data_IF_088292810065
#
_entry.id   IF_088292810065
#
_cell.length_a   1.000
_cell.length_b   1.000
_cell.length_c   1.000
_cell.angle_alpha   90.00
_cell.angle_beta   90.00
_cell.angle_gamma   90.00
#
_symmetry.space_group_name_H-M   'P 1'
#
loop_
_entity.id
_entity.type
_entity.pdbx_description
1 polymer ?
#
# COMPACT_ATOMS: atom_id res chain seq x y z
N UNK A 1 13.35 -2.17 -6.22
CA UNK A 1 12.84 -2.18 -7.66
C UNK A 1 12.29 -3.29 -7.83
N UNK A 2 10.50 -2.72 -7.92
CA UNK A 2 9.41 -3.74 -8.25
C UNK A 2 9.06 -3.99 -10.23
N UNK A 3 8.73 -5.00 -10.05
CA UNK A 3 8.32 -5.32 -11.82
C UNK A 3 7.63 -6.44 -11.79
N UNK A 4 6.32 -5.94 -12.60
CA UNK A 4 5.33 -7.09 -13.13
C UNK A 4 5.95 -7.20 -14.73
N UNK A 5 5.51 -8.21 -15.28
CA UNK A 5 5.99 -9.06 -16.47
C UNK A 5 5.18 -10.03 -16.68
N UNK A 6 3.87 -9.73 -17.74
CA UNK A 6 3.19 -10.08 -18.32
C UNK A 6 2.23 -11.08 -17.15
N UNK A 7 1.62 -10.17 -16.23
CA UNK A 7 0.76 -10.88 -15.02
C UNK A 7 -0.68 -11.47 -15.84
N UNK A 8 -1.16 -12.38 -15.20
CA UNK A 8 -2.40 -12.95 -15.23
C UNK A 8 -2.53 -13.33 -14.29
N UNK A 9 -4.20 -13.15 -13.73
CA UNK A 9 -4.32 -13.68 -12.16
C UNK A 9 -5.93 -13.87 -12.85
N UNK A 10 -6.18 -15.11 -11.82
CA UNK A 10 -7.49 -15.82 -11.96
C UNK A 10 -7.93 -16.07 -10.59
N UNK A 11 -9.37 -15.77 -10.21
CA UNK A 11 -9.82 -16.59 -8.88
C UNK A 11 -11.36 -17.58 -9.87
N UNK A 12 -10.62 -18.44 -9.13
CA UNK A 12 -11.29 -19.87 -10.02
C UNK A 12 -11.41 -19.68 -11.57
N UNK A 13 -12.03 -19.53 -12.08
CA UNK A 13 -12.50 -19.53 -14.17
C UNK A 13 -12.20 -17.69 -13.81
N UNK A 14 -12.74 -16.91 -13.06
CA UNK A 14 -12.54 -15.44 -13.39
C UNK A 14 -11.37 -14.96 -13.41
N UNK A 15 -11.33 -14.55 -15.03
CA UNK A 15 -9.94 -13.53 -14.83
C UNK A 15 -9.60 -12.40 -14.66
N UNK A 16 -9.17 -12.36 -13.27
CA UNK A 16 -9.32 -10.77 -12.87
C UNK A 16 -8.14 -9.59 -13.51
N UNK A 17 -7.24 -10.37 -13.55
CA UNK A 17 -6.12 -9.26 -14.07
C UNK A 17 -5.51 -9.88 -15.56
N UNK A 18 -5.12 -9.19 -16.33
CA UNK A 18 -4.56 -9.65 -17.71
C UNK A 18 -3.75 -8.82 -18.17
N UNK A 19 -2.53 -9.76 -18.77
CA UNK A 19 -1.29 -9.28 -19.73
C UNK A 19 -1.08 -7.91 -18.81
N UNK A 20 -0.83 -7.70 -17.23
CA UNK A 20 -0.16 -6.75 -16.69
C UNK A 20 1.79 -6.69 -17.13
N UNK A 21 2.09 -5.64 -17.45
CA UNK A 21 3.52 -5.47 -17.32
C UNK A 21 4.03 -4.31 -16.94
N UNK A 22 4.41 -3.89 -15.60
CA UNK A 22 4.62 -2.49 -15.48
C UNK A 22 6.41 -2.41 -14.58
N UNK A 23 6.72 -1.11 -14.81
CA UNK A 23 8.00 -1.28 -13.47
C UNK A 23 7.85 0.25 -12.59
N UNK A 24 7.93 -0.35 -11.27
CA UNK A 24 8.07 0.48 -10.37
C UNK A 24 9.01 0.87 -9.64
N UNK A 25 9.76 2.49 -9.77
CA UNK A 25 10.59 2.84 -9.05
C UNK A 25 11.36 2.45 -7.67
N UNK A 26 12.22 2.42 -7.42
CA UNK A 26 12.71 2.77 -5.54
C UNK A 26 12.27 4.27 -5.24
N UNK A 27 12.25 3.82 -4.19
CA UNK A 27 12.01 5.70 -3.51
C UNK A 27 10.84 6.31 -3.86
N UNK A 28 10.09 5.98 -4.75
CA UNK A 28 8.91 6.79 -5.64
C UNK A 28 7.48 6.25 -4.52
N UNK A 29 6.47 7.15 -5.16
CA UNK A 29 5.16 6.55 -5.11
C UNK A 29 4.20 6.18 -6.66
N UNK A 30 3.93 5.03 -6.36
CA UNK A 30 2.94 4.46 -7.76
C UNK A 30 1.39 4.43 -7.52
N UNK A 31 0.56 5.17 -7.77
CA UNK A 31 -0.79 5.18 -7.79
C UNK A 31 -1.38 4.00 -9.08
N UNK A 32 -2.39 3.11 -7.95
CA UNK A 32 -3.05 3.08 -9.61
C UNK A 32 -4.85 2.82 -9.31
N UNK A 33 -5.23 3.72 -10.46
CA UNK A 33 -6.35 4.62 -10.36
C UNK A 33 -7.31 3.83 -11.37
N UNK A 34 -8.79 3.75 -11.34
CA UNK A 34 -9.48 2.87 -12.34
C UNK A 34 -11.07 3.01 -11.52
N UNK A 35 -12.25 2.63 -11.55
CA UNK A 35 -13.12 1.78 -11.22
C UNK A 35 -13.03 0.73 -10.43
N UNK A 36 -14.27 0.62 -9.25
CA UNK A 36 -14.22 -0.25 -8.19
C UNK A 36 -14.38 -1.68 -9.33
N UNK A 37 -13.79 -2.59 -8.74
CA UNK A 37 -13.88 -3.93 -9.28
C UNK A 37 -12.96 -3.88 -10.19
N UNK A 38 -11.77 -3.37 -10.83
CA UNK A 38 -10.99 -3.30 -12.13
C UNK A 38 -9.61 -4.07 -12.33
N UNK A 39 -9.62 -4.41 -10.52
CA UNK A 39 -8.50 -5.50 -10.06
C UNK A 39 -7.05 -4.62 -9.17
N UNK A 40 -7.15 -3.38 -9.54
CA UNK A 40 -6.31 -2.45 -8.51
C UNK A 40 -5.70 -3.25 -7.42
N UNK A 41 -6.74 -3.58 -5.73
CA UNK A 41 -6.53 -3.85 -4.92
C UNK A 41 -5.83 -5.75 -5.27
N UNK A 42 -6.67 -6.50 -6.08
CA UNK A 42 -5.93 -7.50 -6.54
C UNK A 42 -4.83 -7.77 -7.10
N UNK A 43 -4.09 -6.71 -7.50
CA UNK A 43 -2.62 -6.72 -8.02
C UNK A 43 -1.50 -6.06 -7.63
N UNK A 44 -2.02 -4.92 -6.63
CA UNK A 44 -1.54 -4.72 -5.30
C UNK A 44 -0.95 -5.62 -4.32
N UNK A 45 -2.00 -6.19 -3.96
CA UNK A 45 -1.68 -7.59 -2.97
C UNK A 45 -0.91 -9.10 -4.00
N UNK A 46 -0.26 -8.96 -5.14
CA UNK A 46 0.58 -9.60 -5.52
C UNK A 46 1.72 -9.90 -4.87
N UNK A 47 2.29 -8.31 -4.51
CA UNK A 47 3.61 -8.01 -4.50
C UNK A 47 4.05 -8.62 -2.94
N UNK A 48 3.01 -8.97 -1.83
CA UNK A 48 2.67 -9.24 -0.70
C UNK A 48 2.59 -10.56 -0.89
N UNK A 49 1.75 -11.33 -1.45
CA UNK A 49 1.32 -12.53 -1.51
C UNK A 49 0.01 -12.71 -0.49
N UNK A 50 -0.68 -11.88 -0.35
CA UNK A 50 -2.07 -11.63 0.24
C UNK A 50 -2.96 -12.60 -0.69
N UNK A 51 -2.72 -12.57 -1.95
CA UNK A 51 -4.11 -13.42 -2.67
C UNK A 51 -3.32 -15.18 -2.38
N UNK A 52 -2.70 -15.45 -1.71
CA UNK A 52 -2.31 -16.69 -1.84
C UNK A 52 -3.18 -17.54 -0.54
N UNK A 53 -3.64 -16.22 0.00
CA UNK A 53 -4.91 -16.83 1.14
C UNK A 53 -6.04 -17.10 0.64
N UNK A 54 -6.40 -16.89 -0.50
CA UNK A 54 -7.46 -17.40 -1.06
C UNK A 54 -7.67 -18.46 -1.88
N UNK A 55 -8.46 -19.47 -1.69
CA UNK A 55 -8.30 -20.82 -2.42
C UNK A 55 -8.94 -20.37 -4.13
N UNK A 56 -7.52 -21.54 -4.84
CA UNK A 56 -8.80 -21.55 -5.99
C UNK A 56 -8.01 -20.24 -7.02
N UNK A 57 -7.02 -19.49 -6.89
CA UNK A 57 -6.20 -18.60 -7.08
C UNK A 57 -5.22 -19.36 -8.24
N UNK A 58 -4.73 -18.42 -9.16
CA UNK A 58 -3.87 -18.63 -9.98
C UNK A 58 -3.36 -17.81 -10.72
N UNK A 59 -1.78 -17.82 -10.42
CA UNK A 59 -1.39 -16.95 -11.32
C UNK A 59 -0.34 -17.37 -12.38
N UNK A 60 0.13 -16.64 -13.46
CA UNK A 60 0.73 -16.65 -14.18
C UNK A 60 2.11 -15.53 -14.86
N UNK A 61 2.92 -15.09 -15.54
CA UNK A 61 3.93 -14.18 -15.43
C UNK A 61 4.57 -14.16 -13.90
N UNK A 62 5.61 -12.95 -14.18
CA UNK A 62 6.87 -13.05 -12.99
C UNK A 62 6.74 -11.74 -12.34
N UNK A 63 6.33 -11.99 -11.09
CA UNK A 63 6.83 -10.43 -9.80
C UNK A 63 8.29 -10.81 -9.40
N UNK A 64 8.49 -9.53 -9.64
CA UNK A 64 9.61 -9.43 -9.32
C UNK A 64 10.07 -8.37 -8.18
N UNK A 65 10.90 -8.21 -7.26
CA UNK A 65 11.39 -7.51 -5.84
C UNK A 65 12.51 -7.24 -6.12
N UNK A 66 13.62 -6.36 -6.82
CA UNK A 66 15.06 -6.22 -6.37
C UNK A 66 15.64 -7.45 -7.47
N UNK A 67 15.14 -7.44 -8.75
CA UNK A 67 15.28 -8.92 -9.76
C UNK A 67 14.71 -10.40 -9.63
N UNK A 68 14.30 -10.33 -8.19
CA UNK A 68 14.20 -12.12 -7.43
C UNK A 68 12.61 -11.84 -7.56
N UNK A 69 12.15 -13.34 -8.61
CA UNK A 69 10.83 -13.43 -8.69
C UNK A 69 10.21 -14.06 -6.69
N UNK A 70 9.11 -13.42 -6.60
CA UNK A 70 8.71 -12.94 -5.56
C UNK A 70 7.71 -14.70 -5.25
N UNK A 71 7.41 -15.17 -6.30
CA UNK A 71 6.56 -16.53 -6.12
C UNK A 71 7.67 -17.95 -6.78
N UNK A 72 8.52 -17.96 -6.78
CA UNK A 72 10.13 -18.79 -6.76
C UNK A 72 9.79 -19.55 -5.54
N UNK A 73 9.59 -21.03 -5.73
CA UNK A 73 9.11 -21.99 -4.50
C UNK A 73 10.52 -21.43 -3.39
N UNK A 74 11.70 -21.47 -3.53
CA UNK A 74 12.51 -20.94 -2.61
C UNK A 74 12.49 -19.20 -1.40
N UNK A 75 11.36 -18.22 -2.28
CA UNK A 75 10.98 -17.35 -1.50
C UNK A 75 10.60 -17.32 0.03
N UNK A 76 10.42 -17.54 1.21
CA UNK A 76 9.95 -17.79 2.28
C UNK A 76 9.28 -16.27 2.00
N UNK A 77 7.63 -16.73 2.44
CA UNK A 77 6.77 -15.47 2.07
C UNK A 77 6.66 -14.61 3.54
N UNK A 78 7.45 -15.21 4.57
CA UNK A 78 7.11 -14.52 6.50
C UNK A 78 8.16 -13.16 5.98
N UNK A 79 10.15 -14.16 5.39
CA UNK A 79 10.37 -12.77 4.65
C UNK A 79 10.19 -11.96 4.03
N UNK A 80 9.62 -12.08 2.70
CA UNK A 80 8.53 -11.25 1.80
C UNK A 80 7.67 -10.36 2.58
N UNK A 81 7.17 -10.26 3.39
CA UNK A 81 6.30 -9.78 4.29
C UNK A 81 6.53 -8.47 5.77
N UNK A 82 7.98 -9.36 5.79
CA UNK A 82 8.76 -7.90 6.32
C UNK A 82 8.96 -7.18 5.22
N UNK A 83 9.53 -7.16 4.69
CA UNK A 83 10.33 -6.40 3.20
C UNK A 83 8.63 -5.82 3.02
N UNK A 84 8.07 -6.16 2.55
CA UNK A 84 6.69 -5.40 1.68
C UNK A 84 5.55 -5.69 3.16
N UNK A 85 5.62 -4.30 3.91
CA UNK A 85 4.45 -3.73 4.40
C UNK A 85 2.81 -3.67 3.73
N UNK A 86 1.95 -3.75 4.53
CA UNK A 86 0.81 -3.53 3.97
C UNK A 86 -0.41 -2.54 5.43
N UNK A 87 -0.76 -1.92 4.36
CA UNK A 87 -1.96 -0.74 4.80
C UNK A 87 -3.13 -0.70 4.51
N UNK A 88 -4.23 -1.10 5.30
CA UNK A 88 -5.25 -1.97 4.37
C UNK A 88 -6.53 -0.54 4.82
N UNK A 89 -7.59 -0.25 3.32
CA UNK A 89 -8.52 0.00 3.70
C UNK A 89 -9.39 0.88 4.71
N UNK A 90 -9.76 -0.46 5.30
CA UNK A 90 -10.40 0.02 6.87
C UNK A 90 -8.84 0.46 7.51
N UNK A 91 -9.10 0.53 8.40
CA UNK A 91 -8.02 1.02 9.43
C UNK A 91 -8.20 -0.47 10.61
N UNK A 92 -6.97 -1.45 10.83
CA UNK A 92 -7.38 -2.62 11.43
C UNK A 92 -6.80 -2.48 12.92
N UNK A 93 -6.44 -2.05 13.93
CA UNK A 93 -5.78 -1.72 15.32
C UNK A 93 -6.45 -3.62 15.42
N UNK A 94 -4.95 -4.04 16.09
CA UNK A 94 -5.64 -5.16 17.09
C UNK A 94 -6.09 -4.53 18.45
N UNK A 95 -6.86 -5.68 18.64
CA UNK A 95 -7.48 -5.24 20.59
C UNK A 95 -6.32 -5.58 21.32
N UNK A 96 -5.24 -4.26 21.31
CA UNK A 96 -4.66 -4.04 22.27
C UNK A 96 -4.07 -2.54 22.65
N UNK A 97 -2.86 -2.09 23.70
CA UNK A 97 -2.55 -0.68 23.53
C UNK A 97 -1.96 -0.13 22.22
N UNK A 98 -1.99 1.42 22.09
CA UNK A 98 -0.95 1.72 20.93
C UNK A 98 0.30 1.01 20.79
N UNK A 99 0.95 1.15 22.20
CA UNK A 99 2.34 0.74 22.51
C UNK A 99 2.30 -0.61 21.27
N UNK A 100 1.62 -1.46 21.74
CA UNK A 100 1.46 -3.21 21.80
C UNK A 100 0.78 -3.27 20.20
N UNK A 101 0.19 -2.28 19.61
CA UNK A 101 -0.32 -2.26 18.19
C UNK A 101 1.32 -2.65 17.44
N UNK A 102 1.90 -0.93 17.40
CA UNK A 102 3.09 -0.92 17.37
C UNK A 102 4.26 -1.83 17.24
N UNK A 103 4.78 -2.39 18.81
CA UNK A 103 5.44 -3.44 19.15
C UNK A 103 5.44 -4.93 18.56
N UNK A 104 3.69 -5.02 18.13
CA UNK A 104 3.25 -6.28 17.47
C UNK A 104 4.52 -6.85 17.07
N UNK A 105 4.94 -6.37 15.40
CA UNK A 105 5.12 -6.95 14.41
C UNK A 105 7.03 -6.82 14.93
N UNK A 106 7.42 -6.51 15.30
CA UNK A 106 8.72 -6.85 16.79
C UNK A 106 8.98 -7.80 17.44
N UNK A 107 7.87 -7.93 18.01
CA UNK A 107 7.85 -9.62 19.24
C UNK A 107 7.50 -10.66 18.41
N UNK A 108 6.86 -10.42 17.08
CA UNK A 108 6.49 -11.34 16.29
C UNK A 108 7.74 -12.24 15.80
N UNK A 109 8.67 -11.47 15.20
CA UNK A 109 10.37 -11.52 14.67
C UNK A 109 11.03 -11.89 15.63
N UNK A 110 10.71 -12.24 17.13
CA UNK A 110 11.48 -12.55 18.40
C UNK A 110 12.27 -11.49 18.44
N UNK A 111 12.47 -9.92 18.33
CA UNK A 111 13.24 -9.06 19.17
C UNK A 111 12.40 -8.66 20.51
N UNK A 112 13.26 -9.10 21.70
CA UNK A 112 12.94 -9.00 23.16
C UNK A 112 13.38 -7.72 23.85
N UNK A 113 14.55 -7.04 23.40
CA UNK A 113 14.78 -5.83 23.80
C UNK A 113 14.15 -5.00 24.13
N UNK A 114 13.51 -4.97 25.20
CA UNK A 114 12.34 -3.62 25.74
C UNK A 114 12.97 -2.50 25.49
N UNK A 115 14.43 -2.11 25.41
CA UNK A 115 14.71 -0.97 24.88
C UNK A 115 14.80 -0.40 23.89
N UNK A 116 15.18 -1.47 22.66
CA UNK A 116 15.35 -1.28 21.06
C UNK A 116 13.62 -1.49 21.22
N UNK A 117 12.57 -2.19 21.46
CA UNK A 117 11.11 -2.03 20.71
C UNK A 117 10.74 -0.57 21.40
N UNK A 118 11.31 -0.36 22.28
CA UNK A 118 10.59 1.42 23.08
C UNK A 118 10.95 2.56 21.48
N UNK A 119 11.88 2.45 21.53
CA UNK A 119 12.72 3.11 20.88
C UNK A 119 12.29 3.26 19.36
N UNK A 120 12.06 2.16 19.17
CA UNK A 120 11.70 1.59 17.74
C UNK A 120 9.93 1.75 17.54
N UNK A 121 8.87 1.78 18.58
CA UNK A 121 7.85 2.71 18.40
C UNK A 121 7.76 3.77 18.76
N UNK A 122 8.62 4.34 19.80
CA UNK A 122 8.83 6.01 19.42
C UNK A 122 9.10 6.59 17.93
N UNK A 123 10.37 5.79 17.53
CA UNK A 123 10.54 6.25 15.82
C UNK A 123 9.32 5.88 14.56
N UNK A 124 8.50 5.10 15.10
CA UNK A 124 7.90 4.47 13.98
C UNK A 124 6.46 5.24 14.31
N UNK A 125 5.81 6.20 15.45
CA UNK A 125 4.72 6.91 15.57
C UNK A 125 5.43 8.31 15.54
N UNK A 126 6.52 8.27 15.28
CA UNK A 126 7.09 9.93 14.83
C UNK A 126 6.81 9.97 13.39
N UNK A 127 7.30 8.99 12.81
CA UNK A 127 7.33 8.55 11.34
C UNK A 127 5.58 8.54 10.52
N UNK A 128 5.05 8.25 11.25
CA UNK A 128 3.44 8.27 11.28
C UNK A 128 2.58 9.31 11.50
N UNK A 129 3.94 10.57 12.23
CA UNK A 129 3.26 11.63 12.39
C UNK A 129 1.94 11.90 13.10
N UNK A 130 1.97 10.66 14.45
CA UNK A 130 1.31 10.78 15.15
C UNK A 130 1.55 10.39 16.81
N UNK A 131 3.01 10.82 16.98
CA UNK A 131 3.92 10.73 18.25
C UNK A 131 2.69 11.80 19.08
N UNK A 132 2.72 12.86 19.08
CA UNK A 132 2.85 14.25 19.71
C UNK A 132 1.35 13.94 20.48
N UNK A 133 0.25 13.27 19.64
CA UNK A 133 -0.98 12.87 19.64
C UNK A 133 -1.16 11.20 20.76
N UNK A 134 -0.23 10.96 21.23
CA UNK A 134 -0.57 9.88 21.81
C UNK A 134 0.62 9.23 22.92
N UNK A 135 1.70 10.28 22.80
CA UNK A 135 3.21 9.75 23.56
C UNK A 135 2.73 9.65 25.01
N UNK A 136 1.66 10.60 25.65
CA UNK A 136 1.32 10.63 27.08
C UNK A 136 0.30 9.18 27.29
N UNK A 137 -0.15 8.43 26.26
CA UNK A 137 -1.03 7.91 26.40
C UNK A 137 -1.15 6.49 25.86
N UNK A 138 0.03 5.71 25.28
CA UNK A 138 0.36 4.98 24.71
C UNK A 138 0.21 3.19 25.58
N UNK A 139 -0.17 3.25 26.78
CA UNK A 139 -0.75 2.26 27.20
C UNK A 139 -2.25 2.16 27.18
N UNK A 140 -3.01 3.37 26.64
CA UNK A 140 -4.60 3.19 26.78
C UNK A 140 -4.87 2.30 25.06
N UNK A 141 -6.02 1.86 24.97
CA UNK A 141 -6.53 1.15 23.90
C UNK A 141 -6.37 1.89 22.57
N UNK A 142 -6.15 1.15 21.20
CA UNK A 142 -6.07 1.91 20.00
C UNK A 142 -7.37 2.01 19.73
N UNK A 143 -8.49 1.77 19.90
CA UNK A 143 -9.69 1.83 19.73
C UNK A 143 -10.31 2.99 20.71
N UNK A 144 -9.80 3.31 20.64
CA UNK A 144 -10.06 4.79 21.29
C UNK A 144 -9.62 5.64 20.90
N UNK A 145 -8.52 5.71 19.86
CA UNK A 145 -8.20 6.90 18.62
C UNK A 145 -9.26 6.82 17.84
N UNK A 146 -9.27 8.68 17.06
CA UNK A 146 -10.14 8.82 16.16
C UNK A 146 -9.74 7.83 14.84
N UNK A 147 -10.88 7.70 13.39
CA UNK A 147 -10.54 6.98 12.09
C UNK A 147 -8.82 7.32 11.99
N UNK A 148 -9.20 8.22 11.52
CA UNK A 148 -7.58 8.75 11.07
C UNK A 148 -6.33 8.53 12.15
N UNK A 149 -6.10 8.69 13.26
CA UNK A 149 -5.52 8.25 14.59
C UNK A 149 -5.29 7.02 14.28
N UNK A 150 -5.95 6.08 14.31
CA UNK A 150 -5.87 4.39 14.29
C UNK A 150 -5.27 4.49 12.84
N UNK A 151 -5.87 4.75 11.17
CA UNK A 151 -4.67 4.53 9.97
C UNK A 151 -3.59 4.92 10.59
N UNK A 152 -2.92 5.98 11.01
CA UNK A 152 -1.62 6.49 11.20
C UNK A 152 -0.71 5.60 12.25
N UNK A 153 -2.00 4.82 12.91
CA UNK A 153 -1.11 3.69 13.91
C UNK A 153 -0.86 2.72 12.99
N UNK A 154 -2.15 2.15 12.19
CA UNK A 154 -1.66 0.97 11.37
C UNK A 154 -0.55 1.52 10.19
N UNK A 155 0.08 2.71 9.91
CA UNK A 155 1.47 2.96 9.19
C UNK A 155 2.03 2.65 10.12
N UNK A 156 2.41 3.20 11.33
CA UNK A 156 3.27 3.09 12.36
C UNK A 156 3.97 1.62 12.37
N UNK A 157 2.77 1.12 12.32
CA UNK A 157 2.58 -0.81 12.85
C UNK A 157 3.38 -1.51 11.60
N UNK A 158 3.08 -0.47 10.80
CA UNK A 158 3.56 -1.26 9.52
C UNK A 158 5.25 -1.11 9.04
N UNK A 159 5.60 0.15 10.00
CA UNK A 159 6.69 1.29 9.55
C UNK A 159 8.00 0.58 10.87
N UNK A 160 6.92 -0.05 11.68
CA UNK A 160 7.95 -0.70 12.86
C UNK A 160 9.31 -1.77 12.32
N UNK A 161 8.54 -2.52 11.43
CA UNK A 161 9.27 -3.66 10.91
C UNK A 161 10.62 -3.78 10.05
N UNK A 162 10.82 -1.72 9.65
CA UNK A 162 11.46 -1.91 8.61
C UNK A 162 11.67 -2.19 7.43
N UNK A 163 10.46 -2.00 6.45
CA UNK A 163 10.10 -2.64 5.47
C UNK A 163 11.23 -2.22 4.33
N UNK A 164 11.04 -2.34 3.04
CA UNK A 164 11.87 -1.25 2.13
C UNK A 164 10.40 -1.32 0.79
N UNK A 165 9.33 -1.43 1.36
CA UNK A 165 8.40 -1.31 0.35
C UNK A 165 6.82 -1.11 1.12
N UNK A 166 5.98 0.21 0.73
CA UNK A 166 5.02 0.30 1.63
C UNK A 166 3.65 0.30 0.56
N UNK A 167 2.86 -0.82 0.48
CA UNK A 167 1.60 -1.09 0.36
C UNK A 167 0.32 -0.54 0.64
N UNK A 168 -0.57 0.75 -0.45
CA UNK A 168 -1.19 0.88 0.51
C UNK A 168 -2.65 0.69 -0.40
N UNK A 169 -3.60 0.13 0.27
CA UNK A 169 -5.08 -0.06 -0.25
C UNK A 169 -5.97 0.93 0.22
N UNK A 170 -6.38 1.86 -0.72
CA UNK A 170 -7.38 3.11 -0.41
C UNK A 170 -7.10 3.57 1.09
N UNK A 171 -5.89 4.20 1.37
CA UNK A 171 -5.98 4.47 2.69
C UNK A 171 -6.24 5.54 3.43
N UNK A 172 -6.94 6.45 2.78
CA UNK A 172 -7.93 7.48 3.53
C UNK A 172 -9.16 7.47 2.24
N UNK A 173 -9.92 6.72 2.27
CA UNK A 173 -11.38 6.64 1.54
C UNK A 173 -12.62 6.51 2.66
N UNK A 174 -12.11 6.14 4.03
CA UNK A 174 -13.29 6.35 5.24
C UNK A 174 -12.90 7.42 5.98
N UNK A 175 -12.29 8.22 5.46
CA UNK A 175 -10.98 9.23 6.17
C UNK A 175 -11.87 10.56 6.22
N UNK A 176 -12.15 11.53 7.35
CA UNK A 176 -12.34 13.13 6.82
C UNK A 176 -11.51 13.69 6.25
N UNK A 177 -11.48 15.01 5.61
CA UNK A 177 -10.63 15.70 4.59
C UNK A 177 -9.13 16.11 5.48
N UNK A 178 -9.36 16.65 6.65
CA UNK A 178 -8.54 16.74 7.84
C UNK A 178 -7.31 15.84 7.85
N UNK A 179 -8.02 14.43 8.12
CA UNK A 179 -7.38 13.47 8.16
C UNK A 179 -6.94 12.86 7.08
N UNK A 180 -7.32 13.03 6.00
CA UNK A 180 -6.85 12.15 4.53
C UNK A 180 -5.59 13.80 4.39
N UNK A 181 -5.63 14.88 3.74
CA UNK A 181 -4.71 15.23 4.28
C UNK A 181 -3.28 15.40 5.11
N UNK A 182 -3.48 14.99 6.21
CA UNK A 182 -2.26 14.19 6.60
C UNK A 182 -2.11 13.21 6.36
N UNK A 183 -2.44 12.33 6.29
CA UNK A 183 -1.89 11.01 5.58
C UNK A 183 -1.73 11.56 4.14
N UNK A 184 -1.66 12.01 2.92
CA UNK A 184 -1.19 12.97 2.24
C UNK A 184 0.18 13.60 1.95
N UNK A 185 0.22 14.00 3.32
CA UNK A 185 1.62 14.68 4.07
C UNK A 185 2.89 13.44 4.31
N UNK A 186 2.08 12.73 5.07
CA UNK A 186 2.70 11.28 5.33
C UNK A 186 3.76 10.53 4.69
N UNK A 187 2.35 10.23 3.27
CA UNK A 187 2.59 9.61 1.97
C UNK A 187 4.24 10.36 1.39
N UNK A 188 4.04 11.46 1.50
CA UNK A 188 5.25 12.35 0.77
C UNK A 188 6.45 12.75 1.54
N UNK A 189 6.10 12.87 2.88
CA UNK A 189 7.38 12.18 3.55
C UNK A 189 7.89 11.13 3.61
N UNK A 190 7.58 10.02 3.88
CA UNK A 190 7.54 8.42 3.75
C UNK A 190 8.54 8.31 2.41
N UNK A 191 7.81 8.90 1.18
CA UNK A 191 8.72 8.21 -0.31
C UNK A 191 10.36 8.59 -0.25
N UNK A 192 10.50 9.18 0.67
CA UNK A 192 12.33 9.64 0.77
C UNK A 192 12.99 8.23 1.00
N UNK A 193 12.01 7.45 2.01
CA UNK A 193 12.98 6.16 2.74
C UNK A 193 12.28 5.00 2.13
N UNK A 194 11.01 4.91 1.69
CA UNK A 194 9.79 3.84 1.07
C UNK A 194 9.48 4.32 -0.31
N UNK A 195 9.58 3.00 -0.78
CA UNK A 195 9.22 2.82 -2.27
C UNK A 195 7.63 2.55 -1.83
N UNK A 196 6.68 3.05 -2.24
CA UNK A 196 5.48 2.89 -1.81
C UNK A 196 4.39 3.01 -2.86
N UNK A 197 3.46 1.94 -2.99
CA UNK A 197 2.28 1.82 -4.12
C UNK A 197 0.51 2.39 -3.50
N UNK A 198 0.33 2.72 -4.19
CA UNK A 198 -1.09 2.88 -3.42
C UNK A 198 -2.16 2.99 -4.44
N UNK A 199 -3.36 2.09 -3.67
CA UNK A 199 -4.57 2.33 -4.70
C UNK A 199 -5.20 3.45 -4.14
N UNK A 200 -5.71 4.01 -4.77
CA UNK A 200 -6.95 4.85 -4.63
C UNK A 200 -8.17 5.13 -5.83
N UNK A 201 -9.34 5.76 -5.44
CA UNK A 201 -10.22 5.80 -6.31
C UNK A 201 -10.58 7.57 -6.14
N UNK A 202 -9.79 7.98 -5.36
CA UNK A 202 -9.71 9.58 -5.93
C UNK A 202 -8.69 9.96 -6.37
N UNK A 203 -8.89 10.25 -7.48
CA UNK A 203 -8.12 10.95 -8.87
C UNK A 203 -7.61 12.30 -8.21
N UNK A 204 -7.68 13.12 -7.81
CA UNK A 204 -7.18 14.15 -6.83
C UNK A 204 -6.04 14.50 -5.73
N UNK A 205 -6.17 13.02 -5.33
CA UNK A 205 -5.30 12.15 -4.00
C UNK A 205 -4.22 11.22 -5.03
N UNK A 206 -4.39 10.97 -6.07
CA UNK A 206 -3.39 10.06 -7.03
C UNK A 206 -2.11 11.36 -7.52
N UNK A 207 -3.05 12.60 -8.23
CA UNK A 207 -2.50 13.71 -8.92
C UNK A 207 -1.37 14.71 -7.81
N UNK A 208 -1.55 14.31 -6.25
CA UNK A 208 -1.12 15.30 -5.49
C UNK A 208 0.04 14.31 -5.07
N UNK A 209 0.11 12.90 -4.87
CA UNK A 209 1.06 12.08 -4.02
C UNK A 209 1.95 11.06 -4.60
N UNK A 210 1.27 10.81 -6.17
CA UNK A 210 2.37 9.95 -6.75
C UNK A 210 2.97 10.77 -7.87
N UNK A 211 4.04 10.04 -7.98
CA UNK A 211 5.30 10.43 -9.30
C UNK A 211 5.01 9.82 -10.31
N UNK A 212 4.46 8.35 -10.27
CA UNK A 212 3.67 7.98 -11.51
C UNK A 212 2.34 7.22 -11.36
N UNK A 213 1.26 6.99 -12.43
CA UNK A 213 0.12 6.48 -11.84
C UNK A 213 -0.03 5.31 -13.21
N UNK A 214 -0.72 4.15 -12.67
CA UNK A 214 -1.41 3.30 -13.41
C UNK A 214 -3.22 3.23 -13.31
N UNK A 215 -3.30 3.34 -14.57
CA UNK A 215 -5.32 3.54 -15.37
C UNK A 215 -5.27 1.65 -15.05
N UNK A 216 -6.14 1.55 -14.62
CA UNK A 216 -7.17 -0.09 -14.40
C UNK A 216 -8.29 0.62 -14.99
N UNK A 217 -8.70 -0.61 -15.99
CA UNK A 217 -9.79 -0.69 -16.65
C UNK A 217 -10.15 -2.76 -16.43
N UNK A 218 -11.40 -3.10 -16.34
CA UNK A 218 -11.26 -4.37 -16.37
C UNK A 218 -10.38 -5.30 -16.32
N UNK A 219 -9.69 -5.25 -15.55
CA UNK A 219 -8.38 -6.38 -15.32
C UNK A 219 -7.35 -5.95 -15.89
N UNK A 220 -7.15 -5.05 -17.05
CA UNK A 220 -6.15 -4.46 -17.67
C UNK A 220 -5.46 -3.16 -17.22
N UNK A 221 -4.48 -3.45 -17.40
CA UNK A 221 -3.46 -1.89 -17.93
C UNK A 221 -3.38 -0.80 -18.81
N UNK A 222 -4.33 0.16 -18.81
CA UNK A 222 -5.13 0.60 -20.27
C UNK A 222 -3.91 2.07 -20.27
N UNK A 223 -3.15 2.69 -19.59
CA UNK A 223 -1.86 3.61 -19.21
C UNK A 223 -0.77 3.33 -18.04
N UNK A 224 0.36 3.91 -18.23
CA UNK A 224 1.30 3.93 -16.97
C UNK A 224 2.05 4.72 -17.59
N UNK A 225 2.04 5.79 -16.85
CA UNK A 225 3.24 7.28 -17.02
C UNK A 225 2.91 7.78 -16.00
N UNK A 226 4.20 9.39 -16.16
CA UNK A 226 4.25 9.75 -15.32
C UNK A 226 2.99 10.73 -14.68
N UNK A 227 2.81 10.79 -13.18
CA UNK A 227 1.52 11.21 -12.78
C UNK A 227 0.62 12.54 -13.58
N UNK A 228 1.18 13.73 -13.84
CA UNK A 228 1.42 15.05 -14.76
C UNK A 228 1.32 14.26 -15.53
N UNK A 229 1.88 14.28 -16.76
CA UNK A 229 1.40 13.27 -18.14
C UNK A 229 -0.17 12.79 -18.09
N UNK A 230 -0.10 12.28 -17.32
CA UNK A 230 -1.48 11.37 -17.47
C UNK A 230 -2.42 12.03 -16.89
N UNK A 231 -2.76 12.83 -16.05
CA UNK A 231 -4.01 14.03 -15.68
C UNK A 231 -4.00 14.82 -16.62
N UNK A 232 -2.75 15.69 -16.94
CA UNK A 232 -3.26 16.87 -17.91
C UNK A 232 -3.16 16.33 -19.50
N UNK A 233 -2.57 15.36 -20.02
CA UNK A 233 -2.43 14.96 -21.45
C UNK A 233 -2.19 13.42 -21.25
N UNK A 234 -2.96 12.55 -20.96
CA UNK A 234 -3.65 10.74 -21.33
C UNK A 234 -3.47 11.24 -22.69
N UNK A 235 -2.59 9.78 -22.88
CA UNK A 235 -2.19 9.13 -24.33
C UNK A 235 -3.14 8.34 -24.96
N UNK A 236 -4.14 7.57 -23.79
CA UNK A 236 -5.60 6.79 -24.18
C UNK A 236 -6.76 7.69 -23.91
N UNK A 237 -7.39 7.32 -25.06
CA UNK A 237 -9.40 8.14 -24.98
C UNK A 237 -9.57 7.36 -23.83
N UNK A 238 -9.47 6.33 -23.17
CA UNK A 238 -10.39 5.93 -22.42
C UNK A 238 -9.49 6.52 -20.63
N UNK A 239 -8.46 6.90 -20.67
CA UNK A 239 -7.68 7.47 -19.33
C UNK A 239 -8.28 8.62 -19.46
N UNK A 240 -8.39 9.47 -21.01
CA UNK A 240 -8.89 10.78 -20.79
C UNK A 240 -10.61 10.76 -20.56
N UNK A 241 -11.72 9.82 -21.02
CA UNK A 241 -12.63 9.91 -20.61
C UNK A 241 -12.96 9.55 -18.81
N UNK A 242 -12.17 8.44 -18.44
CA UNK A 242 -11.92 8.36 -16.79
C UNK A 242 -11.67 9.43 -16.53
N UNK A 243 -10.57 10.22 -16.66
CA UNK A 243 -10.21 11.32 -15.64
C UNK A 243 -11.47 12.55 -15.63
N UNK A 244 -11.95 12.69 -17.17
CA UNK A 244 -12.30 13.78 -17.44
C UNK A 244 -14.17 13.41 -16.94
N UNK A 245 -14.50 11.93 -16.18
CA UNK A 245 -16.01 11.54 -15.91
C UNK A 245 -16.91 11.49 -16.92
N UNK A 246 -16.51 11.21 -18.36
CA UNK A 246 -16.92 11.24 -19.39
C UNK A 246 -17.56 9.41 -19.58
N UNK A 247 -17.59 8.74 -18.37
CA UNK A 247 -18.51 7.49 -18.65
C UNK A 247 -19.82 7.06 -19.02
N UNK A 248 -19.82 6.73 -20.29
CA UNK A 248 -20.69 6.75 -20.72
C UNK A 248 -21.13 4.97 -20.69
#
# INVERSE_FOLDING_TARGET
>A
MIEAKNINFYYSDFHALKDISMKMENYSVTAFIGPSGCGKSTFLRLFNRMNDLIDGTRLTGECLIDEENIYHKSVQVDDLRKKVGMVFQKPNPFPKSIFENVAYGLRVNDIRDKSFIAQRVEESLKAAALWEEVKDKLKKSAFELSGGQQQRLCIARALAISPSILLMDEPASALDPISTSKIEELIYSLKKDYTIVIVTHNMQQAARVSDKTGFFMLGELIEFSDTRKMFLNPEKEQTQNYITGRFG
#
